data_IF_092208251384
#
_entry.id   IF_092208251384
#
_cell.length_a   1.000
_cell.length_b   1.000
_cell.length_c   1.000
_cell.angle_alpha   90.00
_cell.angle_beta   90.00
_cell.angle_gamma   90.00
#
_symmetry.space_group_name_H-M   'P 1'
#
loop_
_entity.id
_entity.type
_entity.pdbx_description
1 polymer ?
#
# COMPACT_ATOMS: atom_id res chain seq x y z
N UNK A 1 13.15 48.59 -43.86
CA UNK A 1 14.06 48.95 -43.55
C UNK A 1 13.78 47.90 -42.05
N UNK A 2 14.04 46.70 -42.41
CA UNK A 2 15.14 45.82 -41.74
C UNK A 2 15.61 46.37 -40.26
N UNK A 3 15.59 44.99 -39.25
CA UNK A 3 16.67 44.22 -38.69
C UNK A 3 16.08 42.66 -38.07
N UNK A 4 16.93 42.10 -38.86
CA UNK A 4 17.03 40.20 -39.13
C UNK A 4 18.18 40.54 -37.62
N UNK A 5 18.12 39.50 -36.64
CA UNK A 5 19.13 39.05 -35.62
C UNK A 5 18.40 38.05 -34.76
N UNK A 6 19.12 36.32 -34.31
CA UNK A 6 19.90 35.88 -35.29
C UNK A 6 19.55 34.68 -34.27
N UNK A 7 19.26 33.42 -34.55
CA UNK A 7 19.70 32.11 -34.01
C UNK A 7 20.38 32.01 -33.10
N UNK A 8 19.90 31.28 -32.02
CA UNK A 8 20.58 30.09 -30.94
C UNK A 8 19.79 28.55 -30.71
N UNK A 9 20.14 28.01 -31.78
CA UNK A 9 20.56 26.29 -31.49
C UNK A 9 20.36 26.01 -30.46
N UNK A 10 19.36 24.95 -30.13
CA UNK A 10 19.34 23.70 -30.39
C UNK A 10 20.34 22.21 -29.07
N UNK A 11 19.57 21.26 -29.33
CA UNK A 11 19.97 20.46 -28.36
C UNK A 11 19.52 20.20 -27.04
N UNK A 12 19.00 19.34 -26.52
CA UNK A 12 18.57 19.00 -24.90
C UNK A 12 17.74 17.60 -24.97
N UNK A 13 18.31 16.88 -26.03
CA UNK A 13 17.44 15.37 -25.65
C UNK A 13 17.96 15.01 -24.41
N UNK A 14 16.61 14.81 -23.35
CA UNK A 14 17.57 14.04 -22.41
C UNK A 14 15.90 13.11 -22.01
N UNK A 15 16.14 12.04 -22.37
CA UNK A 15 15.15 10.92 -22.71
C UNK A 15 14.78 10.85 -21.37
N UNK A 16 13.93 10.58 -20.85
CA UNK A 16 12.79 9.95 -19.80
C UNK A 16 12.28 8.68 -20.10
N UNK A 17 13.39 8.18 -19.25
CA UNK A 17 13.44 6.56 -19.04
C UNK A 17 11.75 5.95 -18.84
N UNK A 18 11.58 5.32 -20.36
CA UNK A 18 10.15 4.26 -19.33
C UNK A 18 10.55 3.46 -18.95
N UNK A 19 10.21 3.84 -17.53
CA UNK A 19 10.51 2.61 -16.46
C UNK A 19 9.15 2.25 -16.74
N UNK A 20 8.50 1.27 -17.99
CA UNK A 20 7.28 0.82 -18.16
C UNK A 20 7.82 -1.12 -17.67
N UNK A 21 7.13 -1.05 -16.65
CA UNK A 21 7.51 -2.07 -15.73
C UNK A 21 6.65 -3.39 -16.95
N UNK A 22 7.73 -4.21 -17.13
CA UNK A 22 7.09 -5.21 -18.15
C UNK A 22 6.32 -6.37 -16.87
N UNK A 23 5.05 -6.52 -17.36
CA UNK A 23 4.52 -7.62 -16.89
C UNK A 23 4.97 -9.10 -17.15
N UNK A 24 5.41 -9.77 -15.94
CA UNK A 24 5.81 -11.26 -15.82
C UNK A 24 4.52 -12.50 -16.06
N UNK A 25 4.09 -12.22 -17.33
CA UNK A 25 3.52 -13.32 -17.53
C UNK A 25 4.09 -14.86 -17.53
N UNK A 26 3.81 -15.25 -16.75
CA UNK A 26 4.14 -16.67 -16.34
C UNK A 26 2.68 -17.66 -16.28
N UNK A 27 2.37 -18.23 -16.96
CA UNK A 27 1.41 -19.00 -17.01
C UNK A 27 1.59 -20.32 -16.76
N UNK A 28 0.63 -20.60 -15.52
CA UNK A 28 0.81 -22.33 -14.88
C UNK A 28 -0.53 -22.42 -14.13
N UNK A 29 -1.16 -23.10 -14.58
CA UNK A 29 -2.06 -23.60 -14.08
C UNK A 29 -2.16 -24.39 -12.63
N UNK A 30 -3.28 -24.44 -11.83
CA UNK A 30 -4.13 -24.94 -10.79
C UNK A 30 -4.39 -24.57 -9.90
N UNK A 31 -5.71 -24.89 -9.71
CA UNK A 31 -6.47 -24.26 -9.45
C UNK A 31 -6.69 -25.00 -7.77
N UNK A 32 -6.48 -24.41 -6.29
CA UNK A 32 -7.29 -24.68 -5.18
C UNK A 32 -7.75 -23.59 -4.66
N UNK A 33 -9.40 -24.14 -4.57
CA UNK A 33 -10.09 -23.58 -3.94
C UNK A 33 -9.72 -22.21 -2.56
N UNK A 34 -10.33 -20.98 -2.24
CA UNK A 34 -10.13 -20.14 -1.13
C UNK A 34 -9.35 -19.05 -1.45
N UNK A 35 -8.93 -18.31 -2.66
CA UNK A 35 -8.52 -17.28 -2.81
C UNK A 35 -9.56 -15.97 -1.87
N UNK A 36 -9.26 -15.87 0.04
CA UNK A 36 -9.26 -14.48 0.04
C UNK A 36 -8.51 -13.66 -1.32
N UNK A 37 -9.22 -12.62 -1.67
CA UNK A 37 -8.33 -11.88 -2.03
C UNK A 37 -7.37 -10.81 -1.87
N UNK A 38 -6.21 -11.96 -1.51
CA UNK A 38 -4.79 -11.30 -1.60
C UNK A 38 -4.84 -9.66 -2.67
N UNK A 39 -5.04 -8.92 -2.22
CA UNK A 39 -4.80 -7.43 -3.12
C UNK A 39 -3.34 -7.63 -3.54
N UNK A 40 -2.43 -7.25 -4.56
CA UNK A 40 -1.08 -7.54 -5.04
C UNK A 40 -0.29 -6.67 -3.61
N UNK A 41 0.44 -7.26 -2.64
CA UNK A 41 1.11 -6.84 -1.70
C UNK A 41 2.24 -6.02 -2.23
N UNK A 42 2.10 -4.40 -2.21
CA UNK A 42 3.36 -3.89 -2.81
C UNK A 42 4.26 -3.70 -1.88
N UNK A 43 5.63 -3.65 -1.52
CA UNK A 43 6.51 -3.30 -0.42
C UNK A 43 6.17 -2.09 0.01
N UNK A 44 6.16 -1.99 1.31
CA UNK A 44 5.69 -0.67 2.53
C UNK A 44 7.20 0.02 2.96
N UNK A 45 7.88 0.43 2.49
CA UNK A 45 8.91 1.13 2.51
C UNK A 45 8.82 2.09 3.94
N UNK A 46 7.44 2.56 4.56
CA UNK A 46 7.17 3.88 4.76
C UNK A 46 5.85 2.95 5.61
N UNK A 47 5.38 4.45 6.84
CA UNK A 47 4.27 4.74 7.38
C UNK A 47 2.79 5.05 7.02
N UNK A 48 3.34 5.67 5.66
CA UNK A 48 1.93 5.90 4.86
C UNK A 48 1.81 4.88 3.62
N UNK A 49 2.58 4.00 3.42
CA UNK A 49 2.50 2.82 2.10
C UNK A 49 1.79 1.58 3.81
N UNK A 50 2.26 1.50 4.58
CA UNK A 50 1.37 0.63 5.69
C UNK A 50 0.12 0.84 5.65
N UNK A 51 -0.37 2.18 6.27
CA UNK A 51 -1.46 2.63 6.42
C UNK A 51 -2.23 2.66 4.97
N UNK A 52 -1.61 3.19 4.17
CA UNK A 52 -2.65 2.49 3.16
C UNK A 52 -2.67 0.88 2.50
N UNK A 53 -1.90 -0.07 2.75
CA UNK A 53 -1.91 -1.16 2.40
C UNK A 53 -2.99 -1.89 3.83
N UNK A 54 -3.04 -1.24 4.70
CA UNK A 54 -4.05 -1.83 5.83
C UNK A 54 -5.43 -1.40 5.20
N UNK A 55 -5.75 -0.06 4.96
CA UNK A 55 -6.69 0.27 4.58
C UNK A 55 -7.55 -0.41 3.14
N UNK A 56 -6.94 -0.73 2.48
CA UNK A 56 -6.84 -1.49 0.94
C UNK A 56 -7.40 -3.07 1.74
N UNK A 57 -6.48 -3.77 2.74
CA UNK A 57 -6.84 -4.86 3.53
C UNK A 57 -8.38 -4.64 3.94
N UNK A 58 -8.40 -3.59 4.71
CA UNK A 58 -10.30 -3.92 5.46
C UNK A 58 -10.75 -3.28 4.81
N UNK A 59 -10.53 -2.86 3.06
CA UNK A 59 -11.89 -3.20 2.26
C UNK A 59 -12.41 -4.21 2.04
N UNK A 60 -11.70 -5.70 2.01
CA UNK A 60 -11.98 -6.82 1.65
C UNK A 60 -12.63 -7.64 2.77
N UNK A 61 -12.59 -6.90 4.03
CA UNK A 61 -13.28 -7.52 5.30
C UNK A 61 -14.84 -7.65 5.17
N UNK A 62 -15.16 -8.46 5.72
CA UNK A 62 -17.49 -8.05 5.06
C UNK A 62 -17.98 -7.23 6.68
N UNK A 63 -16.87 -6.57 7.09
CA UNK A 63 -17.09 -5.57 8.40
C UNK A 63 -16.30 -4.74 8.49
N UNK A 64 -15.73 -3.91 6.86
CA UNK A 64 -14.86 -2.70 6.84
C UNK A 64 -15.41 -1.91 7.25
N UNK A 65 -16.68 -1.75 7.51
CA UNK A 65 -17.25 -0.34 8.25
C UNK A 65 -17.48 -0.05 10.02
N UNK A 66 -16.94 -1.10 10.51
CA UNK A 66 -16.71 -1.07 12.10
C UNK A 66 -15.04 -0.43 11.91
N UNK A 67 -14.34 -0.60 10.78
CA UNK A 67 -12.90 0.29 10.97
C UNK A 67 -12.62 1.43 10.67
N UNK A 68 -11.55 2.29 11.50
CA UNK A 68 -11.57 3.94 10.99
C UNK A 68 -10.21 4.17 10.68
N UNK A 69 -9.71 3.56 9.61
CA UNK A 69 -8.68 3.56 8.94
C UNK A 69 -7.71 4.98 9.20
N UNK A 70 -8.26 6.23 8.78
CA UNK A 70 -7.50 7.51 8.62
C UNK A 70 -7.00 7.74 10.62
N UNK A 71 -7.92 7.17 11.36
CA UNK A 71 -7.40 7.09 12.75
C UNK A 71 -6.42 6.29 13.08
N UNK A 72 -5.85 5.40 12.51
CA UNK A 72 -4.69 4.25 12.59
C UNK A 72 -3.85 4.63 12.92
N UNK A 73 -2.93 3.78 14.20
CA UNK A 73 -1.72 4.69 14.61
C UNK A 73 -0.77 3.67 13.93
N UNK A 74 0.68 4.11 13.61
CA UNK A 74 1.82 2.91 13.35
C UNK A 74 2.96 2.40 13.99
N UNK A 75 3.10 1.60 14.77
CA UNK A 75 4.42 1.75 15.18
C UNK A 75 5.48 0.92 14.14
N UNK A 76 6.52 1.55 14.66
CA UNK A 76 7.45 1.15 13.57
C UNK A 76 8.54 0.07 14.01
N UNK A 77 8.05 -1.65 13.85
CA UNK A 77 9.10 -2.55 14.46
C UNK A 77 9.91 -3.15 12.82
N UNK A 78 11.35 -3.52 13.42
CA UNK A 78 12.20 -4.00 12.73
C UNK A 78 12.13 -4.23 11.78
N UNK A 79 11.06 -5.76 11.19
CA UNK A 79 10.90 -5.95 9.66
C UNK A 79 9.62 -5.86 9.93
N UNK A 80 8.47 -5.09 10.61
CA UNK A 80 7.27 -4.79 9.97
C UNK A 80 6.75 -3.44 10.07
N UNK A 81 5.72 -2.85 9.91
CA UNK A 81 4.91 -2.08 10.79
C UNK A 81 3.72 -2.86 11.30
N UNK A 82 3.27 -2.75 12.58
CA UNK A 82 2.35 -2.41 13.63
C UNK A 82 1.32 -1.49 13.58
N UNK A 83 0.03 -2.09 12.49
CA UNK A 83 -0.61 -0.62 12.56
C UNK A 83 -1.78 -0.82 13.21
N UNK A 84 -2.23 -0.23 14.66
CA UNK A 84 -3.62 -0.39 15.46
C UNK A 84 -4.93 0.77 14.63
N UNK A 85 -5.91 -0.14 14.29
CA UNK A 85 -6.74 0.45 13.71
C UNK A 85 -8.22 0.48 14.73
N UNK A 86 -8.88 1.65 15.31
CA UNK A 86 -9.85 1.88 15.94
C UNK A 86 -11.14 1.03 15.65
N UNK A 87 -11.59 0.46 16.21
CA UNK A 87 -13.70 -0.27 15.94
C UNK A 87 -14.45 0.58 16.61
N UNK A 88 -15.62 1.14 15.86
CA UNK A 88 -16.79 1.81 16.20
C UNK A 88 -17.54 1.14 17.46
N UNK A 89 -17.49 -0.76 17.16
CA UNK A 89 -18.15 -1.54 17.52
C UNK A 89 -17.43 -1.99 19.14
N UNK A 90 -16.12 -1.02 19.08
CA UNK A 90 -15.59 -1.35 20.39
C UNK A 90 -15.23 -0.36 21.34
N UNK A 91 -15.87 0.75 20.58
CA UNK A 91 -15.67 1.95 21.58
C UNK A 91 -15.68 2.25 23.03
N UNK A 92 -16.42 1.26 23.99
CA UNK A 92 -16.45 0.70 25.51
C UNK A 92 -15.93 -0.68 25.54
N UNK A 93 -14.59 -0.95 24.72
CA UNK A 93 -14.24 -1.96 25.46
C UNK A 93 -12.82 -1.94 25.28
N UNK A 94 -11.91 -2.95 25.94
CA UNK A 94 -10.55 -2.76 26.03
C UNK A 94 -9.47 -3.79 25.57
N UNK A 95 -9.12 -4.38 24.31
CA UNK A 95 -8.35 -2.99 23.82
C UNK A 95 -9.44 -2.77 22.58
N UNK A 96 -9.87 -1.61 22.12
CA UNK A 96 -10.67 -0.57 21.27
C UNK A 96 -10.01 -0.77 19.78
N UNK A 97 -9.13 -1.26 19.92
CA UNK A 97 -8.20 -1.39 18.05
C UNK A 97 -7.68 -3.06 17.79
N UNK A 98 -8.02 -3.00 16.58
CA UNK A 98 -7.61 -4.12 15.71
C UNK A 98 -6.29 -3.68 15.38
N UNK A 99 -5.53 -4.79 15.63
CA UNK A 99 -4.18 -5.01 15.23
C UNK A 99 -3.38 -5.86 13.70
N UNK A 100 -2.81 -5.09 12.98
CA UNK A 100 -2.32 -5.28 11.94
C UNK A 100 -1.26 -4.93 11.67
N UNK A 101 -0.45 -6.25 11.01
CA UNK A 101 0.95 -6.30 10.82
C UNK A 101 1.08 -6.27 9.33
N UNK A 102 1.99 -5.16 8.44
CA UNK A 102 2.73 -5.21 7.38
C UNK A 102 3.79 -5.27 7.39
N UNK A 103 4.64 -6.32 6.57
CA UNK A 103 6.14 -6.71 6.35
C UNK A 103 6.04 -5.54 5.05
N UNK A 104 7.30 -4.84 5.76
CA UNK A 104 8.23 -3.94 5.09
C UNK A 104 8.69 -4.36 3.59
N UNK A 105 8.69 -5.90 3.30
CA UNK A 105 9.45 -5.63 1.98
C UNK A 105 8.45 -6.22 1.03
N UNK A 106 7.47 -6.81 1.62
CA UNK A 106 6.45 -7.33 0.56
C UNK A 106 5.23 -6.81 0.92
N UNK A 107 4.82 -5.74 1.51
CA UNK A 107 3.67 -5.08 1.76
C UNK A 107 2.13 -5.91 2.20
N UNK A 108 2.98 -7.37 2.51
CA UNK A 108 1.24 -8.28 3.18
C UNK A 108 1.21 -8.22 4.23
N UNK A 109 -0.03 -7.55 4.50
CA UNK A 109 -0.81 -7.55 5.40
C UNK A 109 -1.40 -8.64 6.85
N UNK A 110 -1.45 -8.62 7.26
CA UNK A 110 -2.46 -9.72 8.87
C UNK A 110 -2.70 -9.33 9.70
N UNK A 111 -3.73 -9.71 10.28
CA UNK A 111 -4.78 -9.05 11.28
C UNK A 111 -4.14 -10.08 12.16
N UNK A 112 -3.87 -9.53 13.64
CA UNK A 112 -3.45 -10.22 14.26
C UNK A 112 -4.45 -10.74 15.76
N UNK A 113 -4.58 -11.24 16.69
CA UNK A 113 -5.63 -10.87 17.83
C UNK A 113 -4.97 -10.03 18.48
N UNK A 114 -5.97 -8.83 19.27
CA UNK A 114 -5.42 -7.92 19.92
C UNK A 114 -5.43 -8.84 21.85
N UNK A 115 -4.96 -9.33 22.30
CA UNK A 115 -4.94 -9.82 23.50
C UNK A 115 -4.88 -9.15 24.78
#
# INVERSE_FOLDING_TARGET
MTTKLFSLLALGAGVLASCQPTPNTTTSTTPPADATPTAAATSAPDEASARTAVARYIQTLPNATLYVPDSARVNDNEATWQVLVPRTDWANRMPNRARFEVDKQTGQVSSQPVK
#
